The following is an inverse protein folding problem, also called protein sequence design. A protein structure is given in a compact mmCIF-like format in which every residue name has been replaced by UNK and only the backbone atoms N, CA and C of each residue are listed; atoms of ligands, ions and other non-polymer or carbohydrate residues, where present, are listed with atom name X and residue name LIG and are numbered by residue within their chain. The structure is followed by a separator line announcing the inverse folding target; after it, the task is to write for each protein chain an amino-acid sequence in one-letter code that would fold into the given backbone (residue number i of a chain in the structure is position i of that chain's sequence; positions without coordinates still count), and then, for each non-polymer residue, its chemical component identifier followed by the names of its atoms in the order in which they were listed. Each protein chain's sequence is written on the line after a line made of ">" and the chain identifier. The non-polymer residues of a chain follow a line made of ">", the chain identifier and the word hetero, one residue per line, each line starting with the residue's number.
data_IF_368787050931
#
_entry.id   IF_368787050931
#
_cell.length_a   1.000
_cell.length_b   1.000
_cell.length_c   1.000
_cell.angle_alpha   90.00
_cell.angle_beta   90.00
_cell.angle_gamma   90.00
#
_symmetry.space_group_name_H-M   'P 1'
#
loop_
_entity.id
_entity.type
_entity.pdbx_description
1 polymer ?
#
# COMPACT_ATOMS: atom_id res chain seq x y z
N UNK A 1 20.38 25.16 1.34
CA UNK A 1 19.51 24.35 0.82
C UNK A 1 20.12 24.79 -0.97
N UNK A 2 20.28 24.17 -1.35
CA UNK A 2 20.13 24.46 -3.07
C UNK A 2 18.11 24.88 -3.27
N UNK A 3 18.58 26.30 -4.26
CA UNK A 3 17.12 26.71 -5.16
C UNK A 3 16.47 26.10 -5.48
N UNK A 4 16.66 24.76 -5.84
CA UNK A 4 15.88 23.92 -6.69
C UNK A 4 15.44 22.46 -5.51
N UNK A 5 15.61 22.79 -4.46
CA UNK A 5 15.02 21.55 -3.45
C UNK A 5 14.20 21.65 -2.40
N UNK A 6 13.80 21.13 -1.59
CA UNK A 6 13.03 21.71 -0.35
C UNK A 6 13.46 20.49 0.71
N UNK A 7 13.46 20.67 1.83
CA UNK A 7 13.49 19.81 3.57
C UNK A 7 12.26 19.49 3.73
N UNK A 8 11.69 18.58 4.43
CA UNK A 8 10.15 17.94 5.18
C UNK A 8 10.78 17.62 6.46
N UNK A 9 10.37 18.23 7.54
CA UNK A 9 10.27 17.53 8.81
C UNK A 9 8.96 16.61 8.36
N UNK A 10 9.18 15.38 9.09
CA UNK A 10 8.39 14.42 8.80
C UNK A 10 7.86 14.28 10.35
N UNK A 11 6.75 14.69 9.88
CA UNK A 11 5.42 14.17 11.14
C UNK A 11 5.18 12.62 11.42
N UNK A 12 5.01 11.88 9.93
CA UNK A 12 4.43 10.60 10.24
C UNK A 12 5.32 9.55 9.06
N UNK A 13 6.16 8.48 9.14
CA UNK A 13 6.37 7.71 8.80
C UNK A 13 5.47 6.35 8.87
N UNK A 14 4.88 6.08 7.95
CA UNK A 14 4.47 4.47 8.22
C UNK A 14 4.65 3.45 7.72
N UNK A 15 4.82 1.98 8.61
CA UNK A 15 6.05 0.88 8.60
C UNK A 15 4.89 -0.40 7.72
N UNK A 16 5.48 -0.37 6.65
CA UNK A 16 5.46 -1.33 6.00
C UNK A 16 5.83 -2.82 5.85
N UNK A 17 5.24 -3.75 5.10
CA UNK A 17 5.65 -5.18 5.24
C UNK A 17 6.66 -5.20 4.15
N UNK A 18 7.44 -4.36 3.61
CA UNK A 18 8.47 -4.27 2.47
C UNK A 18 9.48 -3.88 3.34
N UNK A 19 9.21 -3.22 4.26
CA UNK A 19 10.31 -2.68 5.92
C UNK A 19 10.66 -3.56 6.27
N UNK A 20 9.91 -4.49 6.98
CA UNK A 20 10.35 -6.66 7.24
C UNK A 20 11.17 -6.90 6.36
N UNK A 21 11.00 -7.07 5.54
CA UNK A 21 11.70 -7.97 4.43
C UNK A 21 13.07 -6.82 4.09
N UNK A 22 13.17 -5.75 4.20
CA UNK A 22 14.30 -4.69 3.76
C UNK A 22 15.51 -5.21 5.07
N UNK A 23 14.29 -5.03 5.99
CA UNK A 23 15.35 -4.96 7.51
C UNK A 23 16.04 -6.57 7.58
N UNK A 24 15.28 -7.73 6.83
CA UNK A 24 16.29 -8.95 7.00
C UNK A 24 17.69 -9.34 5.94
N UNK A 25 17.39 -8.10 5.03
CA UNK A 25 18.07 -8.45 3.89
C UNK A 25 19.42 -7.78 4.47
N UNK A 26 21.08 -8.54 3.88
CA UNK A 26 21.59 -7.42 4.09
C UNK A 26 21.92 -6.34 2.98
N UNK A 27 22.75 -5.49 4.43
CA UNK A 27 23.38 -4.23 3.16
C UNK A 27 23.07 -4.25 2.54
N UNK A 28 22.59 -3.70 1.11
CA UNK A 28 22.85 -3.45 -0.60
C UNK A 28 23.02 -1.83 -0.49
N UNK A 29 24.70 -1.64 -0.69
CA UNK A 29 25.09 -0.63 -1.11
C UNK A 29 25.33 0.66 0.21
N UNK A 30 25.51 -0.18 1.40
CA UNK A 30 25.72 0.97 2.62
C UNK A 30 24.23 0.91 3.85
N UNK A 31 24.89 1.97 4.39
CA UNK A 31 23.94 1.68 5.92
C UNK A 31 23.33 2.85 5.16
N UNK A 32 21.06 2.33 5.37
CA UNK A 32 20.53 3.41 5.09
C UNK A 32 19.23 3.87 6.02
N UNK A 33 18.80 5.08 6.12
CA UNK A 33 17.50 5.17 7.11
C UNK A 33 16.17 4.95 6.04
N UNK A 34 15.41 3.75 6.78
CA UNK A 34 14.32 3.10 6.02
C UNK A 34 13.23 4.33 5.98
N UNK A 35 11.91 3.76 5.90
CA UNK A 35 10.53 4.79 5.93
C UNK A 35 10.81 5.32 4.41
N UNK A 36 9.35 4.74 3.83
CA UNK A 36 9.15 4.85 2.61
C UNK A 36 7.61 5.55 2.34
N UNK A 37 6.78 5.41 3.83
CA UNK A 37 5.42 5.88 3.57
C UNK A 37 5.11 7.33 4.18
N UNK A 38 5.44 8.52 3.48
CA UNK A 38 6.02 10.11 4.65
C UNK A 38 5.07 10.95 4.38
N UNK A 39 4.61 11.51 5.23
CA UNK A 39 4.11 12.80 5.79
C UNK A 39 4.94 13.61 6.33
N UNK A 40 5.06 14.90 6.02
CA UNK A 40 5.09 16.56 6.86
C UNK A 40 5.14 17.47 6.13
N UNK A 41 5.42 18.22 7.01
CA UNK A 41 5.60 20.14 6.56
C UNK A 41 6.99 19.99 5.80
N UNK A 42 6.73 21.14 4.93
CA UNK A 42 7.96 21.85 4.22
C UNK A 42 8.63 22.35 5.01
N UNK A 43 9.66 22.37 6.00
CA UNK A 43 10.23 23.26 6.74
C UNK A 43 11.28 24.15 6.02
N UNK A 44 11.57 24.06 4.81
CA UNK A 44 12.54 25.03 3.70
C UNK A 44 12.38 24.67 2.42
N UNK A 45 12.04 25.31 2.02
CA UNK A 45 11.93 25.30 0.29
C UNK A 45 12.64 26.63 -0.51
N UNK A 46 13.44 25.61 -1.58
CA UNK A 46 14.07 26.53 -2.16
C UNK A 46 13.14 27.71 -3.22
N UNK A 47 13.46 28.64 -3.63
CA UNK A 47 12.58 29.29 -4.87
C UNK A 47 12.25 28.75 -6.31
N UNK A 48 13.06 28.01 -6.97
CA UNK A 48 12.74 26.97 -7.47
C UNK A 48 11.65 26.19 -7.86
N UNK A 49 12.33 25.00 -6.78
CA UNK A 49 11.56 24.53 -6.11
C UNK A 49 10.02 24.72 -5.89
N UNK A 50 9.61 25.71 -4.98
CA UNK A 50 8.01 26.60 -4.84
C UNK A 50 7.60 26.41 -6.06
N UNK A 51 8.10 27.48 -7.14
CA UNK A 51 7.28 28.03 -8.34
C UNK A 51 7.36 26.71 -8.79
N UNK A 52 8.25 25.42 -9.19
CA UNK A 52 8.02 24.43 -9.78
C UNK A 52 6.51 23.98 -9.27
N UNK A 53 6.60 23.10 -7.85
CA UNK A 53 5.82 22.06 -7.54
C UNK A 53 4.44 22.97 -7.11
N UNK A 54 4.59 24.77 -6.85
CA UNK A 54 3.51 25.17 -6.61
C UNK A 54 3.33 25.27 -5.04
N UNK A 55 4.24 24.63 -4.51
CA UNK A 55 4.07 24.99 -2.68
C UNK A 55 4.97 26.00 -1.93
N UNK A 56 4.81 25.59 -0.65
CA UNK A 56 5.79 26.76 -0.24
C UNK A 56 5.72 26.12 1.91
N UNK A 57 6.66 27.12 2.46
CA UNK A 57 7.16 26.55 3.79
C UNK A 57 5.76 26.56 4.70
N UNK A 58 5.72 25.27 5.51
CA UNK A 58 4.57 25.43 5.93
C UNK A 58 3.28 24.40 5.43
N UNK A 59 3.89 23.70 4.14
CA UNK A 59 2.65 23.34 3.43
C UNK A 59 2.90 21.64 3.84
N UNK A 60 1.62 21.22 4.74
CA UNK A 60 1.77 19.68 4.84
C UNK A 60 1.51 18.65 3.35
N UNK A 61 2.56 17.66 3.23
CA UNK A 61 2.44 17.07 2.25
C UNK A 61 2.93 15.73 2.36
N UNK A 62 2.20 15.14 1.91
CA UNK A 62 2.51 13.59 1.16
C UNK A 62 3.09 13.02 0.40
N UNK A 63 4.49 12.51 0.48
CA UNK A 63 5.63 12.30 -0.10
C UNK A 63 5.98 10.89 -0.45
N UNK A 64 5.67 10.67 -2.02
CA UNK A 64 5.91 9.53 -2.71
C UNK A 64 6.99 9.05 -2.68
N UNK A 65 7.25 7.45 -2.44
CA UNK A 65 8.45 7.06 -2.34
C UNK A 65 9.25 7.15 -3.86
N UNK A 66 8.89 7.12 -4.90
CA UNK A 66 9.41 7.29 -5.88
C UNK A 66 10.34 8.44 -6.43
N UNK A 67 11.30 8.37 -7.04
CA UNK A 67 12.04 9.36 -6.99
C UNK A 67 12.22 9.87 -8.99
N UNK A 68 11.77 9.81 -9.72
CA UNK A 68 11.59 9.77 -11.25
C UNK A 68 12.31 10.28 -12.10
N UNK A 69 12.30 10.09 -12.90
CA UNK A 69 13.19 10.69 -13.83
C UNK A 69 12.54 12.40 -14.51
N UNK A 70 11.71 12.24 -14.72
CA UNK A 70 10.68 13.64 -15.01
C UNK A 70 10.56 13.22 -16.66
N UNK A 71 11.26 12.50 -17.54
CA UNK A 71 10.90 12.76 -18.68
C UNK A 71 10.24 11.52 -19.58
N UNK A 72 10.32 9.96 -19.10
CA UNK A 72 9.97 9.08 -19.27
C UNK A 72 8.46 8.85 -20.07
N UNK A 73 7.94 8.00 -20.62
CA UNK A 73 6.65 7.32 -21.17
C UNK A 73 5.92 7.51 -19.65
N UNK A 74 6.10 6.36 -18.59
CA UNK A 74 5.80 6.45 -17.65
C UNK A 74 5.56 7.55 -16.79
N UNK A 75 6.13 8.48 -16.81
CA UNK A 75 6.23 9.42 -15.63
C UNK A 75 5.01 10.65 -16.31
N UNK A 76 5.17 10.74 -17.69
CA UNK A 76 4.18 11.45 -18.49
C UNK A 76 2.80 11.06 -18.23
N UNK A 77 3.06 9.67 -17.80
CA UNK A 77 1.25 9.32 -17.58
C UNK A 77 0.60 9.12 -16.03
N UNK A 78 1.61 9.54 -15.32
CA UNK A 78 1.51 9.56 -13.73
C UNK A 78 1.96 7.80 -13.22
N UNK A 79 2.78 7.14 -14.13
CA UNK A 79 2.53 5.67 -13.69
C UNK A 79 4.52 5.36 -13.40
N UNK A 80 5.29 6.69 -12.58
CA UNK A 80 5.92 6.70 -12.19
C UNK A 80 6.79 5.53 -11.66
N UNK A 81 5.86 4.63 -10.89
CA UNK A 81 6.07 2.86 -10.24
C UNK A 81 6.71 2.45 -11.31
N UNK A 82 7.01 2.66 -12.75
CA UNK A 82 7.75 2.03 -13.65
C UNK A 82 8.57 2.58 -14.17
N UNK A 83 9.05 3.54 -13.92
CA UNK A 83 10.27 4.28 -14.16
C UNK A 83 11.45 3.54 -13.60
N UNK A 84 12.32 3.52 -14.58
CA UNK A 84 14.02 2.96 -14.60
C UNK A 84 14.62 3.74 -13.60
N UNK A 85 14.65 4.80 -13.45
CA UNK A 85 15.18 5.53 -12.59
C UNK A 85 15.06 5.32 -10.93
N UNK A 86 13.54 5.48 -10.46
CA UNK A 86 13.11 4.55 -9.08
C UNK A 86 13.67 3.27 -8.82
N UNK A 87 13.97 2.59 -10.02
CA UNK A 87 13.81 0.88 -10.27
C UNK A 87 15.05 0.05 -9.43
N UNK A 88 15.08 0.55 -8.00
CA UNK A 88 15.99 -0.43 -6.98
C UNK A 88 16.32 -1.63 -6.98
N UNK A 89 15.50 -3.02 -7.58
CA UNK A 89 15.66 -3.99 -7.36
C UNK A 89 16.42 -4.54 -8.89
N UNK A 90 16.45 -3.84 -9.98
CA UNK A 90 17.39 -3.99 -11.34
C UNK A 90 18.20 -2.96 -11.03
N UNK A 91 18.51 -1.53 -10.22
CA UNK A 91 19.44 -0.93 -10.47
C UNK A 91 20.19 -0.38 -9.47
N UNK A 92 21.22 -0.48 -8.99
CA UNK A 92 21.83 -0.56 -7.36
C UNK A 92 21.51 1.60 -7.26
N UNK A 93 22.19 1.76 -8.06
CA UNK A 93 22.32 2.93 -7.98
C UNK A 93 20.72 4.09 -8.37
N UNK A 94 19.57 3.20 -8.39
CA UNK A 94 18.08 3.87 -8.47
C UNK A 94 17.96 4.70 -6.86
N UNK A 95 17.85 5.99 -7.64
CA UNK A 95 17.38 6.68 -5.70
C UNK A 95 15.87 6.72 -5.91
N UNK A 96 15.49 6.22 -4.50
CA UNK A 96 14.33 5.95 -4.00
C UNK A 96 13.86 6.08 -2.53
N UNK A 97 13.14 7.01 -1.78
CA UNK A 97 12.94 7.36 -0.14
C UNK A 97 13.07 5.40 0.22
N UNK A 98 13.77 5.83 1.77
CA UNK A 98 13.36 4.47 2.41
C UNK A 98 14.67 3.36 2.21
N UNK A 99 15.26 3.38 0.52
CA UNK A 99 15.97 2.45 -0.34
C UNK A 99 17.63 3.00 -0.33
N UNK A 100 17.83 4.04 -0.22
CA UNK A 100 18.88 4.80 -0.79
C UNK A 100 19.71 4.82 0.41
N UNK A 101 21.33 4.30 0.24
CA UNK A 101 22.26 4.83 0.98
C UNK A 101 22.29 6.41 1.78
N UNK A 102 22.95 6.32 2.80
CA UNK A 102 23.20 7.53 3.38
C UNK A 102 23.94 7.89 3.41
N UNK A 103 25.14 7.30 2.03
CA UNK A 103 26.48 7.29 1.68
C UNK A 103 26.19 8.22 0.71
N UNK A 104 25.09 8.45 -0.17
CA UNK A 104 24.76 9.09 -1.40
C UNK A 104 24.29 10.41 -0.15
N UNK A 105 24.98 12.00 -0.86
CA UNK A 105 24.30 12.78 -0.59
C UNK A 105 23.27 13.43 -0.59
N UNK A 106 22.39 14.51 -0.05
CA UNK A 106 22.85 13.77 1.62
C UNK A 106 22.50 13.26 2.96
N UNK A 107 22.20 11.99 2.42
CA UNK A 107 21.92 10.83 3.11
C UNK A 107 20.91 11.48 3.89
N UNK A 108 19.90 11.90 3.43
CA UNK A 108 18.08 12.08 3.98
C UNK A 108 17.53 11.81 3.28
N UNK A 109 17.58 10.12 2.90
CA UNK A 109 16.53 9.31 1.93
C UNK A 109 15.67 8.63 2.33
N UNK A 110 15.37 8.41 4.15
CA UNK A 110 14.22 7.67 4.71
C UNK A 110 13.70 8.13 5.87
N UNK A 111 12.28 7.70 5.61
CA UNK A 111 10.96 8.40 6.32
C UNK A 111 11.39 8.42 8.55
N UNK A 112 12.05 7.31 8.42
CA UNK A 112 12.74 6.71 9.52
C UNK A 112 13.50 7.65 10.34
N UNK A 113 13.46 9.41 10.32
CA UNK A 113 14.43 10.35 10.64
C UNK A 113 13.66 11.85 10.87
N UNK A 114 14.58 12.87 11.18
CA UNK A 114 13.14 13.84 11.58
C UNK A 114 12.93 14.96 10.28
N UNK A 115 14.23 14.49 9.45
CA UNK A 115 13.95 15.73 7.83
C UNK A 115 14.02 14.34 6.94
N UNK A 116 13.65 14.74 5.40
CA UNK A 116 14.38 14.34 4.41
C UNK A 116 14.29 15.02 3.21
N UNK A 117 15.38 15.34 2.73
CA UNK A 117 15.43 15.84 1.34
C UNK A 117 15.06 15.61 0.04
N UNK A 118 14.38 17.01 -0.48
CA UNK A 118 13.52 16.75 -1.99
C UNK A 118 14.00 17.38 -3.04
N UNK A 119 14.86 16.48 -3.68
CA UNK A 119 15.07 17.13 -5.03
C UNK A 119 13.68 17.64 -5.53
N UNK A 120 14.24 18.90 -7.03
CA UNK A 120 13.37 19.13 -7.67
C UNK A 120 12.72 17.40 -8.20
N UNK A 121 12.88 16.64 -8.65
CA UNK A 121 12.02 15.26 -9.13
C UNK A 121 10.75 14.66 -7.97
N UNK A 122 11.10 15.02 -6.43
CA UNK A 122 10.31 14.68 -5.84
C UNK A 122 8.88 14.49 -6.34
N UNK A 123 8.06 13.87 -6.09
CA UNK A 123 6.66 13.68 -6.11
C UNK A 123 5.80 13.52 -4.89
N UNK A 124 5.02 15.07 -4.72
CA UNK A 124 4.57 15.27 -4.03
C UNK A 124 3.05 15.87 -4.01
N UNK A 125 1.89 15.64 -2.97
CA UNK A 125 0.30 15.68 -2.88
C UNK A 125 0.51 16.18 -1.79
N UNK A 126 -0.58 17.96 -2.00
CA UNK A 126 -1.08 18.13 -0.61
C UNK A 126 -1.96 17.95 0.12
N UNK A 127 -1.55 17.14 1.20
CA UNK A 127 -2.67 16.74 2.14
C UNK A 127 -3.49 18.05 2.27
N UNK A 128 -5.06 17.05 1.99
CA UNK A 128 -6.35 17.86 1.95
C UNK A 128 -6.56 18.36 3.42
N UNK A 129 -7.12 19.75 3.57
CA UNK A 129 -7.35 20.62 5.05
C UNK A 129 -8.65 19.56 5.32
N UNK A 130 -8.65 19.68 7.17
CA UNK A 130 -9.05 18.44 8.04
C UNK A 130 -8.44 17.02 8.26
N UNK A 131 -7.65 16.50 7.42
CA UNK A 131 -7.03 15.91 7.23
C UNK A 131 -5.93 15.42 8.18
N UNK A 132 -5.65 14.76 9.02
CA UNK A 132 -4.62 14.61 10.36
C UNK A 132 -3.22 14.38 9.53
N UNK A 133 -2.07 14.66 9.65
CA UNK A 133 -0.58 13.85 9.23
C UNK A 133 -0.59 12.50 9.35
N UNK A 134 -1.19 11.47 10.87
CA UNK A 134 -1.90 10.41 11.01
C UNK A 134 -2.25 9.58 10.13
N UNK A 135 -3.87 10.41 9.70
CA UNK A 135 -4.64 9.74 8.91
C UNK A 135 -4.15 10.08 7.16
N UNK A 136 -3.25 11.21 7.06
CA UNK A 136 -2.38 11.04 5.80
C UNK A 136 -1.59 10.14 5.77
N UNK A 137 -0.90 9.31 7.21
CA UNK A 137 -0.19 8.45 7.22
C UNK A 137 -0.33 6.82 6.07
N UNK A 138 -1.93 6.68 6.41
CA UNK A 138 -2.72 5.93 5.80
C UNK A 138 -2.58 6.36 3.75
N UNK A 139 -2.33 6.72 3.43
CA UNK A 139 -2.09 7.42 2.26
C UNK A 139 -1.24 6.44 1.33
N UNK A 140 -0.51 5.63 1.57
CA UNK A 140 0.61 4.56 0.92
C UNK A 140 -0.44 3.53 0.37
N UNK A 141 -1.16 2.62 1.63
CA UNK A 141 -1.52 1.63 1.71
C UNK A 141 -3.21 2.09 0.92
N UNK A 142 -3.71 2.82 1.32
CA UNK A 142 -4.89 3.71 0.70
C UNK A 142 -4.75 3.46 -0.87
N UNK A 143 -3.74 4.25 -1.44
CA UNK A 143 -3.29 4.53 -2.89
C UNK A 143 -3.24 3.13 -3.17
N UNK A 144 -2.73 2.30 -3.06
CA UNK A 144 -2.20 0.68 -3.23
C UNK A 144 -3.86 0.37 -3.43
N UNK A 145 -5.43 0.13 -2.23
CA UNK A 145 -5.83 -0.34 -2.51
C UNK A 145 -6.86 0.30 -3.49
N UNK A 146 -6.52 1.54 -3.41
CA UNK A 146 -7.28 2.67 -4.80
C UNK A 146 -7.22 1.43 -6.24
N UNK A 147 -5.64 1.69 -6.68
CA UNK A 147 -4.91 0.74 -7.34
C UNK A 147 -5.14 -0.47 -7.91
N UNK A 148 -5.72 -1.60 -7.04
CA UNK A 148 -5.20 -2.76 -7.43
C UNK A 148 -6.85 -3.02 -7.24
N UNK A 149 -7.79 -2.56 -6.87
CA UNK A 149 -9.00 -2.74 -6.27
C UNK A 149 -10.09 -1.97 -8.02
N UNK A 150 -9.76 -0.52 -8.27
CA UNK A 150 -10.45 -0.17 -8.90
C UNK A 150 -10.14 0.27 -10.37
N UNK A 151 -8.65 0.41 -10.51
CA UNK A 151 -7.65 0.34 -11.58
C UNK A 151 -7.26 -0.32 -12.28
N UNK A 152 -6.91 -1.67 -11.40
CA UNK A 152 -6.30 -2.60 -11.91
C UNK A 152 -7.22 -3.36 -11.66
N UNK A 153 -8.42 -4.03 -10.60
CA UNK A 153 -9.53 -4.94 -10.70
C UNK A 153 -10.37 -4.70 -11.59
N UNK A 154 -11.21 -3.40 -11.25
CA UNK A 154 -11.99 -2.87 -12.15
C UNK A 154 -13.41 -3.07 -11.15
N UNK A 155 -13.08 -3.03 -9.88
CA UNK A 155 -13.84 -2.98 -9.45
C UNK A 155 -15.17 -1.63 -9.03
N UNK A 156 -16.53 -1.68 -9.26
CA UNK A 156 -16.85 -0.48 -9.48
C UNK A 156 -18.49 -0.91 -8.47
N UNK A 157 -19.81 -0.03 -9.07
CA UNK A 157 -20.75 -0.32 -8.60
C UNK A 157 -21.53 -1.78 -9.29
N UNK A 158 -22.16 -1.99 -8.19
CA UNK A 158 -22.77 -3.62 -7.95
C UNK A 158 -21.46 -4.97 -8.37
N UNK A 159 -20.52 -4.66 -7.95
CA UNK A 159 -19.40 -5.87 -8.30
C UNK A 159 -19.44 -6.35 -7.06
N UNK A 160 -19.23 -7.58 -7.26
CA UNK A 160 -19.20 -9.09 -6.06
C UNK A 160 -17.42 -8.97 -5.73
N UNK A 161 -16.48 -8.46 -4.78
CA UNK A 161 -15.01 -8.43 -4.65
C UNK A 161 -14.82 -9.81 -3.33
N UNK A 162 -13.76 -11.10 -3.72
CA UNK A 162 -13.19 -11.38 -2.49
C UNK A 162 -11.87 -10.91 -2.19
N UNK A 163 -11.61 -10.14 -0.93
CA UNK A 163 -10.17 -9.75 -0.83
C UNK A 163 -9.88 -11.09 0.28
N UNK A 164 -8.13 -11.57 -0.13
CA UNK A 164 -7.41 -12.49 0.29
C UNK A 164 -6.67 -11.63 1.73
N UNK A 165 -6.88 -11.84 2.86
CA UNK A 165 -5.58 -11.42 3.83
C UNK A 165 -6.00 -9.91 4.22
N UNK A 166 -7.17 -9.62 5.21
CA UNK A 166 -7.00 -8.33 6.12
C UNK A 166 -6.15 -7.63 6.36
N UNK A 167 -4.83 -7.82 6.23
CA UNK A 167 -3.93 -6.64 6.43
C UNK A 167 -4.00 -5.22 6.27
N UNK A 168 -3.65 -4.39 6.45
CA UNK A 168 -3.49 -3.17 5.96
C UNK A 168 -3.53 -3.03 4.56
N UNK A 169 -3.80 -3.49 3.78
CA UNK A 169 -3.49 -3.50 2.10
C UNK A 169 -5.38 -3.92 1.91
N UNK A 170 -5.04 -5.06 2.26
CA UNK A 170 -6.62 -5.72 2.32
C UNK A 170 -7.69 -4.69 2.55
N UNK A 171 -7.41 -4.27 3.56
CA UNK A 171 -8.50 -3.17 4.73
C UNK A 171 -8.76 -1.81 3.77
N UNK A 172 -7.62 -1.14 2.86
CA UNK A 172 -7.49 -0.47 2.32
C UNK A 172 -8.23 -0.80 0.62
N UNK A 173 -7.70 -2.09 0.32
CA UNK A 173 -9.01 -2.57 -0.87
C UNK A 173 -10.39 -3.14 -0.15
N UNK A 174 -10.92 -3.49 0.67
CA UNK A 174 -11.88 -3.17 1.19
C UNK A 174 -12.80 -1.83 1.15
N UNK A 175 -12.16 -0.91 1.91
CA UNK A 175 -12.69 0.74 1.50
C UNK A 175 -12.80 1.06 0.38
N UNK A 176 -11.59 1.09 -0.50
CA UNK A 176 -12.07 1.45 -1.88
C UNK A 176 -13.16 0.88 -2.61
N UNK A 177 -13.30 -0.48 -2.70
CA UNK A 177 -14.59 -1.15 -2.92
C UNK A 177 -15.94 -1.07 -2.59
N UNK A 178 -15.70 -0.46 -1.56
CA UNK A 178 -16.75 -0.19 -0.72
C UNK A 178 -17.55 1.04 -1.28
N UNK A 179 -16.46 2.06 -1.22
CA UNK A 179 -16.99 3.75 -1.29
C UNK A 179 -17.17 3.73 -2.87
N UNK A 180 -16.39 2.36 -3.80
CA UNK A 180 -16.61 2.84 -5.00
C UNK A 180 -18.04 2.01 -5.41
N UNK A 181 -19.12 1.52 -4.80
CA UNK A 181 -20.51 0.74 -4.78
C UNK A 181 -20.55 -0.51 -4.93
N UNK A 182 -19.35 -1.09 -4.68
CA UNK A 182 -19.52 -2.63 -4.74
C UNK A 182 -20.55 -3.35 -3.95
N UNK A 183 -21.31 -4.09 -4.27
CA UNK A 183 -22.61 -4.43 -3.66
C UNK A 183 -22.34 -5.70 -2.54
N UNK A 184 -21.42 -6.33 -3.16
CA UNK A 184 -20.91 -7.72 -1.91
C UNK A 184 -19.49 -7.29 -1.28
N UNK A 185 -19.36 -7.30 -0.76
CA UNK A 185 -17.29 -7.66 -0.36
C UNK A 185 -17.25 -8.96 0.54
N UNK A 186 -16.57 -9.81 -0.08
CA UNK A 186 -16.32 -10.72 1.18
C UNK A 186 -14.84 -10.52 1.35
N UNK A 187 -14.17 -10.59 2.94
CA UNK A 187 -13.10 -10.81 3.22
C UNK A 187 -12.72 -11.80 3.78
N UNK A 188 -11.67 -12.69 3.76
CA UNK A 188 -10.86 -13.81 4.35
C UNK A 188 -9.42 -13.69 5.07
N UNK A 189 -9.27 -14.33 6.16
CA UNK A 189 -8.25 -14.29 7.05
C UNK A 189 -8.22 -15.50 7.69
N UNK A 190 -6.52 -15.84 8.37
CA UNK A 190 -7.10 -16.81 9.31
C UNK A 190 -7.20 -16.74 10.74
N UNK A 191 -7.34 -17.46 11.74
CA UNK A 191 -7.24 -17.89 13.02
C UNK A 191 -7.21 -16.51 13.96
N UNK A 192 -5.38 -16.37 13.29
CA UNK A 192 -4.54 -15.15 13.58
C UNK A 192 -5.18 -13.43 13.50
N UNK A 193 -6.03 -13.71 12.62
CA UNK A 193 -6.45 -12.22 11.75
C UNK A 193 -7.67 -12.19 12.50
N UNK A 194 -8.09 -12.42 13.58
CA UNK A 194 -9.55 -12.48 13.83
C UNK A 194 -9.82 -10.64 14.81
N UNK A 195 -8.95 -9.53 15.13
CA UNK A 195 -9.13 -8.59 15.08
C UNK A 195 -9.33 -7.91 13.91
N UNK A 196 -8.20 -8.42 12.58
CA UNK A 196 -8.39 -7.37 11.59
C UNK A 196 -9.70 -7.81 10.65
N UNK A 197 -10.09 -9.53 11.25
CA UNK A 197 -11.52 -9.55 10.55
C UNK A 197 -12.71 -9.04 10.98
N UNK A 198 -12.75 -8.66 12.11
CA UNK A 198 -13.51 -7.72 13.18
C UNK A 198 -13.64 -6.46 12.44
N UNK A 199 -11.98 -5.48 12.42
CA UNK A 199 -11.92 -4.65 12.14
C UNK A 199 -12.54 -4.44 10.40
N UNK A 200 -12.60 -5.36 9.46
CA UNK A 200 -13.29 -5.79 8.20
C UNK A 200 -14.47 -5.43 8.55
N UNK A 201 -15.34 -6.01 9.27
CA UNK A 201 -16.83 -5.94 9.50
C UNK A 201 -17.05 -4.68 9.37
N UNK A 202 -16.52 -3.89 10.86
CA UNK A 202 -16.62 -2.37 10.95
C UNK A 202 -16.86 -1.42 9.35
N UNK A 203 -15.71 -1.78 9.02
CA UNK A 203 -15.36 -1.10 7.62
C UNK A 203 -16.42 -1.47 6.42
N UNK A 204 -16.88 -2.07 6.54
CA UNK A 204 -18.40 -2.92 5.66
C UNK A 204 -18.09 -4.17 4.93
N UNK A 205 -17.52 -5.25 5.15
CA UNK A 205 -17.20 -6.42 4.72
C UNK A 205 -18.30 -7.35 4.78
N UNK A 206 -19.06 -7.31 3.83
CA UNK A 206 -21.01 -8.11 4.04
C UNK A 206 -20.45 -9.45 4.11
N UNK A 207 -19.12 -10.75 4.14
CA UNK A 207 -19.06 -11.86 4.40
C UNK A 207 -17.20 -11.49 5.21
N UNK A 208 -16.99 -12.09 6.48
CA UNK A 208 -15.45 -12.54 7.17
C UNK A 208 -15.62 -14.03 7.05
N UNK A 209 -14.32 -14.41 6.41
CA UNK A 209 -14.25 -16.31 6.53
C UNK A 209 -13.25 -15.89 7.10
N UNK A 210 -12.71 -17.01 7.93
CA UNK A 210 -11.46 -17.95 8.72
C UNK A 210 -11.04 -19.32 8.38
N UNK A 211 -10.22 -19.13 7.08
CA UNK A 211 -9.58 -19.79 5.89
C UNK A 211 -9.29 -21.38 6.58
N UNK A 212 -9.36 -21.46 7.98
CA UNK A 212 -8.68 -22.44 9.04
C UNK A 212 -9.50 -23.24 9.81
N UNK A 213 -11.17 -22.46 9.56
CA UNK A 213 -12.50 -23.35 10.41
C UNK A 213 -13.32 -23.32 9.54
N UNK A 214 -13.10 -22.73 8.18
CA UNK A 214 -14.63 -22.57 7.26
C UNK A 214 -13.97 -23.35 5.98
N UNK A 215 -14.71 -23.89 5.41
CA UNK A 215 -14.70 -24.01 3.71
C UNK A 215 -15.25 -23.04 3.09
N UNK A 216 -13.64 -22.22 2.87
CA UNK A 216 -13.97 -20.64 2.51
C UNK A 216 -14.50 -20.57 1.21
N UNK A 217 -14.20 -22.21 0.19
CA UNK A 217 -15.24 -21.67 -1.09
C UNK A 217 -16.44 -22.27 -0.93
N UNK A 218 -17.22 -23.04 -0.37
CA UNK A 218 -18.42 -23.41 0.07
C UNK A 218 -19.11 -22.33 0.59
N UNK A 219 -18.75 -21.30 1.04
CA UNK A 219 -18.75 -20.14 1.97
C UNK A 219 -19.36 -19.13 0.99
N UNK A 220 -18.29 -19.00 -0.03
CA UNK A 220 -17.87 -17.84 -1.05
C UNK A 220 -19.57 -17.99 -2.10
N UNK A 221 -19.35 -19.74 -2.30
CA UNK A 221 -20.03 -19.76 -3.46
C UNK A 221 -21.60 -19.77 -3.06
N UNK A 222 -21.33 -20.14 -1.38
CA UNK A 222 -22.67 -19.77 -0.68
C UNK A 222 -23.50 -18.15 -0.85
N UNK A 223 -22.63 -17.51 -0.48
CA UNK A 223 -22.98 -16.17 -0.21
C UNK A 223 -22.90 -15.01 -1.95
N UNK A 224 -22.61 -16.28 -3.08
CA UNK A 224 -22.93 -15.46 -4.37
C UNK A 224 -23.86 -16.22 -5.01
N UNK A 225 -24.66 -16.91 -4.15
CA UNK A 225 -25.52 -18.17 -5.01
C UNK A 225 -25.16 -18.88 -5.94
N UNK A 226 -23.49 -19.45 -5.57
CA UNK A 226 -23.07 -19.98 -6.77
C UNK A 226 -22.74 -19.36 -7.95
N UNK A 227 -22.38 -18.26 -8.09
CA UNK A 227 -22.12 -17.53 -9.32
C UNK A 227 -20.51 -16.68 -9.31
N UNK A 228 -19.71 -17.01 -8.06
CA UNK A 228 -18.65 -16.31 -7.33
C UNK A 228 -18.43 -15.21 -7.40
N UNK A 229 -17.07 -14.74 -7.39
CA UNK A 229 -16.94 -13.32 -7.67
C UNK A 229 -16.80 -12.64 -8.71
N UNK A 230 -16.91 -11.18 -9.18
CA UNK A 230 -16.09 -10.44 -10.32
C UNK A 230 -14.56 -10.10 -10.20
N UNK A 231 -14.29 -9.68 -9.19
CA UNK A 231 -12.67 -9.77 -8.86
C UNK A 231 -12.19 -10.05 -7.77
N UNK A 232 -10.95 -10.59 -7.45
CA UNK A 232 -10.07 -11.27 -6.32
C UNK A 232 -9.04 -10.31 -6.12
N UNK A 233 -8.64 -9.86 -5.30
CA UNK A 233 -7.67 -9.33 -4.50
C UNK A 233 -7.00 -10.05 -3.65
N UNK A 234 -5.78 -10.76 -3.99
CA UNK A 234 -5.21 -11.22 -3.12
C UNK A 234 -3.98 -10.54 -2.61
N UNK A 235 -4.03 -9.82 -1.55
CA UNK A 235 -3.51 -9.34 -0.37
C UNK A 235 -2.44 -10.10 0.53
N UNK A 236 -2.80 -11.64 0.41
CA UNK A 236 -1.82 -12.36 1.45
C UNK A 236 0.02 -11.90 0.93
N UNK A 237 0.35 -12.39 2.11
CA UNK A 237 2.42 -12.49 2.29
C UNK A 237 2.26 -13.94 2.86
N UNK A 238 3.41 -14.41 1.81
CA UNK A 238 3.73 -15.56 3.28
C UNK A 238 2.93 -16.84 2.91
N UNK A 239 1.63 -16.91 2.57
CA UNK A 239 0.69 -18.01 2.54
C UNK A 239 0.22 -19.01 1.71
N UNK A 240 1.35 -19.37 0.79
CA UNK A 240 2.23 -20.25 0.08
C UNK A 240 0.74 -19.99 -1.54
N UNK A 241 1.01 -21.06 -2.42
CA UNK A 241 0.10 -20.84 -3.50
C UNK A 241 -1.78 -20.94 -3.52
N UNK A 242 -1.72 -21.43 -2.00
CA UNK A 242 -3.28 -21.57 -1.39
C UNK A 242 -4.54 -20.31 -1.78
N UNK A 243 -4.04 -19.07 -1.75
CA UNK A 243 -4.95 -18.48 -1.88
C UNK A 243 -5.89 -17.69 -3.13
N UNK A 244 -3.97 -18.01 -4.34
CA UNK A 244 -4.10 -17.38 -5.32
C UNK A 244 -5.18 -18.77 -6.47
N UNK A 245 -4.94 -20.44 -5.74
CA UNK A 245 -5.65 -21.19 -6.17
C UNK A 245 -7.21 -21.08 -5.69
N UNK A 246 -7.13 -20.56 -4.12
CA UNK A 246 -9.09 -19.99 -4.26
C UNK A 246 -9.32 -19.45 -4.92
N UNK A 247 -8.39 -18.05 -5.21
CA UNK A 247 -9.24 -16.92 -5.93
C UNK A 247 -9.54 -17.42 -6.99
N UNK A 248 -8.52 -17.94 -7.82
CA UNK A 248 -9.13 -19.21 -9.44
C UNK A 248 -10.10 -19.26 -8.91
N UNK A 249 -10.32 -20.29 -8.25
CA UNK A 249 -11.82 -21.34 -8.16
C UNK A 249 -13.26 -20.28 -7.45
N UNK A 250 -12.78 -19.59 -7.07
CA UNK A 250 -14.00 -18.50 -6.51
C UNK A 250 -14.85 -17.42 -7.63
N UNK A 251 -13.68 -17.11 -8.53
CA UNK A 251 -14.12 -16.37 -9.88
C UNK A 251 -15.05 -16.76 -10.53
N UNK A 252 -15.98 -15.97 -10.89
CA UNK A 252 -17.12 -16.30 -11.54
C UNK A 252 -17.01 -16.72 -12.75
N UNK A 253 -17.69 -17.61 -13.23
CA UNK A 253 -17.32 -18.41 -14.51
C UNK A 253 -16.73 -18.33 -15.72
N UNK A 254 -17.13 -16.73 -15.81
CA UNK A 254 -16.50 -16.18 -17.00
C UNK A 254 -16.06 -14.69 -16.78
N UNK A 255 -15.22 -14.00 -17.51
CA UNK A 255 -14.29 -12.60 -17.34
C UNK A 255 -14.25 -11.70 -16.05
N UNK A 256 -13.65 -12.78 -15.05
CA UNK A 256 -13.88 -11.97 -13.99
C UNK A 256 -12.23 -12.14 -13.71
N UNK A 257 -12.10 -10.82 -13.04
CA UNK A 257 -10.36 -10.66 -12.86
C UNK A 257 -9.95 -10.97 -11.32
N UNK A 258 -8.88 -11.00 -11.27
CA UNK A 258 -7.82 -11.28 -10.09
C UNK A 258 -6.68 -10.55 -10.41
N UNK A 259 -5.97 -9.78 -9.04
CA UNK A 259 -5.16 -8.87 -8.79
C UNK A 259 -4.33 -9.77 -7.61
N UNK A 260 -3.28 -9.82 -7.67
CA UNK A 260 -2.28 -10.73 -6.80
C UNK A 260 -1.09 -9.17 -6.96
N UNK A 261 -1.06 -9.67 -5.39
CA UNK A 261 0.21 -8.58 -4.64
C UNK A 261 1.06 -9.61 -3.89
N UNK A 262 1.29 -10.76 -4.48
CA UNK A 262 2.55 -11.31 -3.59
C UNK A 262 3.72 -11.04 -3.83
N UNK A 263 4.17 -10.89 -2.79
CA UNK A 263 6.30 -10.77 -2.43
C UNK A 263 6.29 -11.72 -1.94
N UNK A 264 7.01 -12.17 -2.90
CA UNK A 264 8.11 -13.32 -2.40
C UNK A 264 8.39 -14.17 -3.79
N UNK A 265 9.44 -15.14 -3.52
CA UNK A 265 10.14 -16.34 -4.01
C UNK A 265 8.98 -17.17 -4.46
N UNK A 266 7.56 -17.32 -4.79
CA UNK A 266 6.58 -17.96 -4.36
C UNK A 266 6.15 -18.90 -6.17
N UNK A 267 7.10 -19.92 -6.09
CA UNK A 267 6.64 -20.86 -7.46
C UNK A 267 5.60 -21.51 -7.08
N UNK A 268 4.94 -21.63 -8.79
CA UNK A 268 3.93 -22.47 -8.63
C UNK A 268 4.23 -23.88 -9.21
N UNK A 269 4.95 -24.87 -8.90
CA UNK A 269 5.09 -25.83 -9.78
C UNK A 269 4.08 -26.78 -10.57
N UNK A 270 2.93 -26.45 -10.17
CA UNK A 270 1.95 -26.49 -11.12
C UNK A 270 0.59 -25.79 -11.21
N UNK A 271 1.08 -24.80 -12.35
CA UNK A 271 0.25 -23.74 -12.55
C UNK A 271 -1.21 -23.98 -13.26
N UNK A 272 -2.54 -23.58 -12.99
CA UNK A 272 -3.81 -24.31 -13.55
C UNK A 272 -4.32 -23.24 -14.51
N UNK A 273 -2.97 -23.14 -15.50
CA UNK A 273 -3.82 -22.14 -16.42
C UNK A 273 -4.48 -22.74 -16.86
N UNK A 274 -5.19 -24.03 -17.68
CA UNK A 274 -6.42 -24.64 -18.01
C UNK A 274 -7.72 -23.74 -17.69
N UNK A 275 -7.70 -23.64 -16.25
CA UNK A 275 -8.78 -23.19 -15.77
C UNK A 275 -8.95 -21.80 -15.90
N UNK A 276 -7.98 -21.03 -16.07
CA UNK A 276 -7.66 -19.59 -16.21
C UNK A 276 -8.69 -19.14 -17.82
N UNK A 277 -7.82 -20.04 -18.89
CA UNK A 277 -8.83 -19.89 -19.76
C UNK A 277 -9.97 -20.86 -19.88
N UNK A 278 -10.59 -21.78 -19.51
CA UNK A 278 -11.97 -21.96 -19.39
C UNK A 278 -12.90 -20.87 -18.82
N UNK A 279 -12.58 -19.99 -17.58
CA UNK A 279 -12.84 -19.17 -16.99
C UNK A 279 -13.16 -17.77 -18.02
N UNK A 280 -12.13 -17.72 -19.02
CA UNK A 280 -11.75 -16.36 -19.60
C UNK A 280 -11.59 -14.99 -18.40
N UNK A 281 -10.65 -15.32 -17.60
CA UNK A 281 -10.22 -15.06 -16.83
C UNK A 281 -8.91 -13.74 -16.90
N UNK A 282 -8.93 -12.89 -16.33
CA UNK A 282 -7.62 -11.81 -16.58
C UNK A 282 -7.11 -12.65 -14.97
N UNK A 283 -5.65 -12.25 -15.18
CA UNK A 283 -4.75 -12.67 -14.09
C UNK A 283 -4.21 -11.29 -14.05
N UNK A 284 -3.72 -10.36 -13.18
CA UNK A 284 -2.87 -9.23 -12.93
C UNK A 284 -1.95 -9.10 -12.12
N UNK A 285 -0.60 -8.66 -12.20
CA UNK A 285 0.20 -8.54 -11.03
C UNK A 285 -0.09 -7.06 -10.60
N UNK A 286 0.07 -6.68 -9.19
CA UNK A 286 -0.40 -5.42 -8.29
C UNK A 286 1.18 -4.93 -8.43
N UNK A 287 1.49 -3.81 -8.29
CA UNK A 287 2.75 -3.13 -7.76
C UNK A 287 2.48 -2.05 -7.57
N UNK A 288 2.62 -1.57 -6.25
CA UNK A 288 2.53 0.16 -5.92
C UNK A 288 1.60 0.62 -6.51
N UNK A 289 1.42 2.28 -6.63
CA UNK A 289 0.20 2.97 -7.42
C UNK A 289 0.46 4.31 -8.26
N UNK A 290 -0.34 4.76 -8.80
CA UNK A 290 -0.01 5.82 -9.74
C UNK A 290 -0.42 7.07 -8.87
N UNK A 291 0.29 8.07 -9.92
CA UNK A 291 -0.15 9.30 -8.97
C UNK A 291 -1.84 9.64 -8.59
N UNK A 292 -2.64 9.08 -9.69
CA UNK A 292 -3.81 9.29 -9.50
C UNK A 292 -4.80 8.98 -8.35
N UNK A 293 -3.74 7.52 -8.33
CA UNK A 293 -4.21 6.35 -6.63
C UNK A 293 -4.08 7.20 -5.68
N UNK A 294 -3.22 8.33 -5.76
CA UNK A 294 -2.70 8.78 -4.22
C UNK A 294 -3.84 10.07 -4.35
N UNK A 295 -3.72 11.11 -5.24
CA UNK A 295 -4.97 11.89 -5.30
C UNK A 295 -6.11 11.45 -4.74
N UNK A 296 -6.95 10.56 -5.26
CA UNK A 296 -8.39 9.92 -5.10
C UNK A 296 -8.26 9.01 -3.44
N UNK A 297 -6.74 8.16 -3.09
CA UNK A 297 -6.76 8.12 -1.86
C UNK A 297 -6.74 9.14 -0.51
N UNK A 298 -5.87 10.42 -0.84
CA UNK A 298 -6.49 11.63 -0.14
C UNK A 298 -7.61 12.17 0.11
N UNK A 299 -8.14 12.35 -1.12
CA UNK A 299 -9.35 12.82 -1.08
C UNK A 299 -10.63 11.18 -0.36
N UNK A 300 -10.50 9.99 -0.48
CA UNK A 300 -11.21 9.35 0.08
C UNK A 300 -11.12 9.00 1.58
N UNK A 301 -9.61 9.69 2.09
CA UNK A 301 -9.39 9.59 3.53
C UNK A 301 -10.00 11.21 3.98
N UNK A 302 -9.64 12.10 3.16
CA UNK A 302 -10.15 13.24 3.72
C UNK A 302 -12.05 13.37 3.68
N UNK A 303 -12.74 12.27 3.31
CA UNK A 303 -14.21 12.10 3.48
C UNK A 303 -14.85 11.42 4.69
N UNK A 304 -13.87 10.97 5.79
CA UNK A 304 -14.15 10.28 6.66
C UNK A 304 -15.25 9.74 6.89
N UNK A 305 -15.45 8.66 6.37
CA UNK A 305 -16.47 7.61 5.53
C UNK A 305 -15.93 6.47 6.48
N UNK A 306 -14.67 6.11 6.91
CA UNK A 306 -14.46 4.70 7.75
C UNK A 306 -13.92 5.33 9.00
N UNK A 307 -13.90 4.59 10.08
CA UNK A 307 -13.90 4.77 11.51
C UNK A 307 -11.75 4.45 11.48
N UNK A 308 -11.28 5.26 10.72
CA UNK A 308 -9.72 5.08 10.42
C UNK A 308 -9.12 4.50 11.95
N UNK A 309 -9.03 5.05 12.88
CA UNK A 309 -8.62 4.73 14.12
C UNK A 309 -8.55 3.40 14.70
N UNK A 310 -9.87 2.07 13.84
CA UNK A 310 -9.54 0.93 14.32
C UNK A 310 -8.60 0.41 13.77
N UNK A 311 -8.06 0.46 12.36
CA UNK A 311 -6.36 0.05 11.71
C UNK A 311 -5.29 0.75 12.06
N UNK A 312 -5.70 1.99 12.53
CA UNK A 312 -3.98 2.90 12.63
C UNK A 312 -3.89 2.85 14.46
N UNK A 313 -3.22 1.32 14.47
CA UNK A 313 -3.28 0.59 16.14
C UNK A 313 -2.25 1.04 17.23
N UNK A 314 -0.65 1.29 16.46
CA UNK A 314 0.03 1.55 16.54
C UNK A 314 0.94 2.40 16.54
N UNK A 315 1.55 3.42 17.39
CA UNK A 315 2.77 4.60 17.05
C UNK A 315 4.04 4.74 17.82
N UNK A 316 5.07 4.98 17.22
CA UNK A 316 6.43 4.72 18.01
C UNK A 316 7.16 5.83 17.84
N UNK A 317 8.22 6.19 18.83
CA UNK A 317 9.11 7.22 18.26
C UNK A 317 10.41 6.29 17.59
N UNK A 318 11.36 7.22 17.35
CA UNK A 318 12.45 7.00 16.29
C UNK A 318 13.28 6.03 17.11
N UNK A 319 13.35 5.63 18.30
CA UNK A 319 13.85 4.55 19.67
C UNK A 319 13.20 2.70 19.49
N UNK A 320 12.03 3.48 18.52
CA UNK A 320 10.42 2.13 18.67
C UNK A 320 11.25 1.50 17.75
N UNK A 321 11.70 1.69 16.44
CA UNK A 321 11.52 1.13 14.89
C UNK A 321 11.62 0.14 14.93
N UNK A 322 12.75 -0.53 15.49
CA UNK A 322 13.20 -2.15 15.66
C UNK A 322 12.01 -2.50 16.11
N UNK A 323 11.20 -2.36 17.31
CA UNK A 323 10.03 -2.84 17.80
C UNK A 323 8.79 -2.34 16.83
N UNK A 324 9.00 -1.76 16.05
CA UNK A 324 7.88 -1.22 15.03
C UNK A 324 7.33 -2.21 13.54
N UNK A 325 8.76 -1.82 13.07
CA UNK A 325 8.95 -3.31 11.92
C UNK A 325 8.94 -4.86 12.43
N UNK A 326 9.49 -5.06 13.52
CA UNK A 326 9.25 -6.36 14.27
C UNK A 326 7.83 -6.86 14.34
N UNK A 327 7.10 -5.56 14.91
CA UNK A 327 5.67 -5.73 15.26
C UNK A 327 4.51 -5.86 13.81
N UNK A 328 5.24 -5.70 12.39
CA UNK A 328 4.33 -5.64 11.36
C UNK A 328 4.48 -6.99 10.52
N UNK A 329 6.04 -7.47 11.39
CA UNK A 329 6.33 -8.84 11.05
C UNK A 329 6.04 -9.68 12.14
N UNK A 330 4.79 -9.76 12.48
CA UNK A 330 4.23 -10.30 13.39
C UNK A 330 4.92 -10.62 14.76
N UNK A 331 6.39 -10.35 15.22
CA UNK A 331 6.86 -10.76 16.02
C UNK A 331 6.76 -9.60 17.27
N UNK A 332 5.97 -8.29 17.03
CA UNK A 332 5.98 -7.91 18.50
C UNK A 332 4.34 -7.27 18.81
N UNK A 333 3.93 -5.96 18.69
CA UNK A 333 3.01 -5.81 19.23
C UNK A 333 1.52 -6.92 19.19
N UNK A 334 1.02 -7.12 20.00
CA UNK A 334 -0.67 -7.86 19.22
C UNK A 334 -1.23 -6.99 19.14
N UNK A 335 -2.28 -7.56 17.54
CA UNK A 335 -3.09 -6.90 17.12
C UNK A 335 -2.39 -5.93 16.23
N UNK A 336 -1.59 -5.73 15.73
CA UNK A 336 -1.00 -4.90 14.94
C UNK A 336 -1.99 -5.09 13.54
N UNK A 337 -1.96 -3.54 13.03
CA UNK A 337 -2.61 -3.58 11.26
C UNK A 337 -1.73 -2.37 10.89
N UNK A 338 -1.73 -1.09 10.83
CA UNK A 338 -1.15 -0.20 10.59
C UNK A 338 -0.47 0.41 11.46
N UNK A 339 0.89 0.65 11.22
CA UNK A 339 1.72 1.62 12.83
C UNK A 339 2.62 2.25 11.66
N UNK A 340 2.67 3.42 12.52
CA UNK A 340 3.43 4.30 12.42
C UNK A 340 4.76 5.23 13.06
N UNK A 341 5.67 5.72 12.66
CA UNK A 341 6.53 6.44 13.51
C UNK A 341 6.66 7.78 13.41
N UNK A 342 6.32 8.28 14.35
CA UNK A 342 6.65 9.73 14.95
C UNK A 342 8.07 10.37 15.30
N UNK A 343 8.62 11.01 14.45
CA UNK A 343 10.01 10.82 14.85
C UNK A 343 9.83 11.73 15.98
N UNK A 344 9.12 12.61 16.15
CA UNK A 344 8.82 13.74 17.27
C UNK A 344 8.56 13.58 18.48
N UNK A 345 7.83 12.13 18.81
CA UNK A 345 7.75 11.49 19.95
C UNK A 345 8.68 11.01 20.97
#
# INVERSE_FOLDING_TARGET
>A
MPDDAALMKVEVAGVCGTDVSQYRLPLRGGPLVMGHENVGYLSRVGATFAAHKGVKEGDLVFLEHYLPCGHCEWDHMGEYRHCAATEWFYDPKAIRYGYTSTDIAPGLWGGFSHYLYLPLNAVLHRVPKGLTAEEAGVATPMSNGIQWALIDGGVGYASTVLIQGPGQQGLCCLMASKHAGADRVIVTGTSKDARRLEVAKAFGADVVIDVETEDALARIMESTDGRGVDVVLDCTVGAGTAPTLLGIEATKRRGGTMVVQGEGNQEFPSFPIGRLTRKGMTLKSARGHSYRAVELALHQLASHRFPLELMMTHTFGLAGVDYAIKSVGGQGAPGAIHLSVLPWK
#
